data_IF_054312703447
#
_entry.id   IF_054312703447
#
_cell.length_a   1.000
_cell.length_b   1.000
_cell.length_c   1.000
_cell.angle_alpha   90.00
_cell.angle_beta   90.00
_cell.angle_gamma   90.00
#
_symmetry.space_group_name_H-M   'P 1'
#
loop_
_entity.id
_entity.type
_entity.pdbx_description
1 polymer ?
#
# COMPACT_ATOMS: atom_id res chain seq x y z
N UNK A 1 -7.27 -10.72 9.65
CA UNK A 1 -6.19 -9.36 9.89
C UNK A 1 -6.31 -8.60 10.60
N UNK A 2 -5.94 -7.42 10.85
CA UNK A 2 -5.96 -6.89 11.66
C UNK A 2 -5.42 -5.13 11.42
N UNK A 3 -6.29 -4.18 11.56
CA UNK A 3 -5.67 -2.73 11.46
C UNK A 3 -4.42 -2.29 11.86
N UNK A 4 -3.64 -1.64 11.48
CA UNK A 4 -2.22 -1.44 12.29
C UNK A 4 -2.56 0.18 12.37
N UNK A 5 -2.91 0.40 11.52
CA UNK A 5 -2.89 2.32 10.97
C UNK A 5 -4.59 2.21 10.76
N UNK A 6 -5.18 3.40 10.66
CA UNK A 6 -6.23 4.09 9.43
C UNK A 6 -6.31 3.58 8.57
N UNK A 7 -5.26 3.73 7.83
CA UNK A 7 -4.86 3.04 5.96
C UNK A 7 -3.94 1.95 6.12
N UNK A 8 -3.86 1.02 7.23
CA UNK A 8 -2.87 -0.09 6.61
C UNK A 8 -3.55 -1.64 7.58
N UNK A 9 -4.31 -2.09 6.84
CA UNK A 9 -4.68 -3.37 7.12
C UNK A 9 -3.89 -4.18 6.84
N UNK A 10 -3.79 -5.16 8.02
CA UNK A 10 -2.27 -6.14 7.71
C UNK A 10 -3.23 -7.93 7.99
N UNK A 11 -2.82 -8.38 6.82
CA UNK A 11 -2.84 -10.11 6.66
C UNK A 11 -1.97 -11.32 7.18
N UNK A 12 -2.21 -11.84 8.05
CA UNK A 12 -1.09 -12.90 8.21
C UNK A 12 -0.58 -13.83 7.19
N UNK A 13 0.21 -14.32 6.96
CA UNK A 13 0.07 -15.62 6.23
C UNK A 13 0.00 -16.53 6.86
N UNK A 14 0.57 -17.00 7.98
CA UNK A 14 0.04 -18.15 8.93
C UNK A 14 -0.90 -18.18 9.72
N UNK A 15 -1.64 -18.66 10.43
CA UNK A 15 -3.15 -18.80 11.19
C UNK A 15 -3.02 -18.69 12.47
N UNK A 16 -1.62 -18.93 12.86
CA UNK A 16 -1.20 -18.59 14.22
C UNK A 16 0.11 -17.87 13.91
N UNK A 17 0.44 -16.37 13.83
CA UNK A 17 1.70 -15.71 13.89
C UNK A 17 1.97 -15.68 15.23
N UNK A 18 3.36 -15.66 15.80
CA UNK A 18 3.69 -15.61 17.21
C UNK A 18 3.68 -14.11 17.60
N UNK A 19 3.25 -14.23 18.91
CA UNK A 19 2.36 -13.01 19.19
C UNK A 19 3.51 -11.71 19.22
N UNK A 20 4.70 -12.20 19.52
CA UNK A 20 5.67 -11.28 19.16
C UNK A 20 6.47 -10.81 17.86
N UNK A 21 5.92 -11.65 16.68
CA UNK A 21 6.49 -11.63 15.37
C UNK A 21 6.21 -10.24 14.87
N UNK A 22 7.58 -9.43 14.78
CA UNK A 22 7.23 -8.44 13.93
C UNK A 22 6.77 -8.25 12.61
N UNK A 23 5.63 -7.95 11.60
CA UNK A 23 5.40 -8.03 10.95
C UNK A 23 6.05 -7.60 9.61
N UNK A 24 6.74 -8.45 8.64
CA UNK A 24 7.46 -8.27 7.64
C UNK A 24 6.53 -8.85 6.33
N UNK A 25 5.65 -7.67 5.32
CA UNK A 25 4.91 -7.58 4.58
C UNK A 25 5.85 -8.42 3.20
N UNK A 26 4.96 -9.41 2.84
CA UNK A 26 5.62 -10.25 1.66
C UNK A 26 5.04 -9.84 0.11
N UNK A 27 3.86 -8.91 0.16
CA UNK A 27 3.49 -8.25 -0.67
C UNK A 27 2.68 -7.17 0.13
N UNK A 28 2.73 -5.80 -0.61
CA UNK A 28 2.15 -4.27 -0.86
C UNK A 28 1.16 -4.31 -1.54
N UNK A 29 -0.32 -4.01 -1.30
CA UNK A 29 -1.05 -3.92 -2.12
C UNK A 29 -1.78 -2.09 -2.28
N UNK A 30 -1.55 -2.09 -3.41
CA UNK A 30 -2.43 -0.74 -3.55
C UNK A 30 -3.15 -0.58 -4.37
N UNK A 31 -4.40 -0.10 -3.91
CA UNK A 31 -5.70 0.58 -4.73
C UNK A 31 -5.31 2.05 -5.50
N UNK A 32 -4.91 2.23 -6.58
CA UNK A 32 -4.71 3.76 -6.80
C UNK A 32 -6.24 4.56 -7.50
N UNK A 33 -6.44 5.65 -6.83
CA UNK A 33 -7.39 6.23 -7.21
C UNK A 33 -7.83 6.71 -8.53
N UNK A 34 -9.13 6.39 -8.89
CA UNK A 34 -9.07 6.20 -10.42
C UNK A 34 -9.02 8.15 -10.96
N UNK A 35 -8.61 7.87 -12.11
CA UNK A 35 -8.19 9.00 -12.89
C UNK A 35 -9.40 9.58 -13.94
N UNK A 36 -10.48 8.83 -13.91
CA UNK A 36 -11.81 8.59 -15.27
C UNK A 36 -12.17 10.09 -14.45
N UNK A 37 -13.38 11.16 -15.59
CA UNK A 37 -13.57 12.06 -15.20
C UNK A 37 -13.16 13.35 -14.38
N UNK A 38 -11.44 13.51 -14.33
CA UNK A 38 -10.70 14.41 -14.24
C UNK A 38 -10.44 15.13 -15.50
N UNK A 39 -10.89 15.57 -15.87
CA UNK A 39 -10.69 16.39 -17.05
C UNK A 39 -9.00 17.55 -17.36
N UNK A 40 -9.11 17.74 -15.77
CA UNK A 40 -7.37 19.23 -15.72
C UNK A 40 -6.43 17.86 -15.49
N UNK A 41 -5.43 18.39 -16.28
CA UNK A 41 -4.20 17.45 -16.01
C UNK A 41 -3.79 18.15 -15.24
N UNK A 42 -3.54 19.08 -13.70
CA UNK A 42 -2.71 19.54 -13.01
C UNK A 42 -3.28 18.38 -11.84
N UNK A 43 -4.83 18.22 -11.52
CA UNK A 43 -5.46 17.17 -10.78
C UNK A 43 -4.81 16.09 -11.06
N UNK A 44 -5.35 15.84 -11.83
CA UNK A 44 -4.40 14.29 -12.54
C UNK A 44 -3.20 14.00 -12.24
N UNK A 45 -2.30 15.15 -12.15
CA UNK A 45 -0.89 14.64 -11.56
C UNK A 45 -1.03 15.04 -10.04
N UNK A 46 -1.83 15.55 -9.82
CA UNK A 46 -1.90 15.93 -8.18
C UNK A 46 -2.23 15.04 -7.25
N UNK A 47 -3.29 13.47 -8.07
CA UNK A 47 -3.68 12.68 -7.90
C UNK A 47 -2.48 11.45 -8.00
N UNK A 48 -1.75 11.37 -8.95
CA UNK A 48 -0.73 10.56 -9.19
C UNK A 48 0.15 10.70 -7.71
N UNK A 49 0.98 11.98 -7.53
CA UNK A 49 1.32 12.38 -6.51
C UNK A 49 1.34 12.15 -5.33
N UNK A 50 -0.20 12.09 -5.15
CA UNK A 50 -0.72 11.65 -3.72
C UNK A 50 -0.53 10.17 -3.35
N UNK A 51 -0.61 9.15 -4.41
CA UNK A 51 -1.09 7.79 -4.74
C UNK A 51 0.92 7.43 -4.17
N UNK A 52 1.91 8.13 -4.97
CA UNK A 52 3.15 8.12 -4.47
C UNK A 52 3.83 8.65 -3.19
N UNK A 53 2.86 9.60 -3.25
CA UNK A 53 3.33 9.96 -1.40
C UNK A 53 2.66 8.59 -0.22
N UNK A 54 1.48 8.31 -0.50
CA UNK A 54 0.88 7.09 0.16
C UNK A 54 2.05 5.84 0.37
N UNK A 55 2.34 5.63 -0.83
CA UNK A 55 3.14 4.75 -1.11
C UNK A 55 4.91 5.23 -0.25
N UNK A 56 4.99 5.85 -0.30
CA UNK A 56 6.26 6.49 0.50
C UNK A 56 6.44 6.61 2.10
N UNK A 57 4.79 6.62 2.50
CA UNK A 57 4.39 6.52 4.32
C UNK A 57 4.75 5.16 4.68
N UNK A 58 3.93 4.15 3.49
CA UNK A 58 4.30 2.51 3.48
C UNK A 58 5.58 2.48 3.63
N UNK A 59 6.25 2.74 2.82
CA UNK A 59 7.76 1.89 3.08
C UNK A 59 8.44 2.54 3.77
N UNK A 60 8.24 3.64 4.82
CA UNK A 60 9.32 4.12 5.67
C UNK A 60 8.45 3.16 6.90
N UNK A 61 6.96 3.07 6.93
CA UNK A 61 6.13 2.43 7.65
C UNK A 61 7.23 0.95 8.16
N UNK A 62 7.89 0.20 7.10
CA UNK A 62 8.10 -1.01 7.35
C UNK A 62 9.57 -1.26 8.26
N UNK A 63 9.53 -2.51 8.66
CA UNK A 63 10.74 -2.48 9.80
C UNK A 63 11.53 -2.91 9.29
N UNK A 64 12.85 -1.72 9.42
CA UNK A 64 13.78 -1.59 9.48
C UNK A 64 14.94 -3.23 8.99
N UNK A 65 14.69 -4.42 9.45
CA UNK A 65 15.07 -5.61 9.08
C UNK A 65 13.43 -5.82 8.80
N UNK A 66 14.40 -6.87 7.41
CA UNK A 66 13.16 -7.19 6.15
C UNK A 66 13.39 -8.95 6.16
N UNK A 67 12.62 -9.55 6.53
CA UNK A 67 12.70 -11.45 6.08
C UNK A 67 12.25 -11.60 4.76
N UNK A 68 11.90 -10.61 4.32
CA UNK A 68 11.60 -10.74 2.62
C UNK A 68 11.79 -9.62 2.08
N UNK A 69 11.67 -9.54 0.53
CA UNK A 69 11.99 -8.24 -0.66
C UNK A 69 10.32 -8.20 -0.82
N UNK A 70 9.60 -7.45 -0.44
CA UNK A 70 8.13 -6.95 -0.56
C UNK A 70 7.98 -6.78 -2.04
N UNK A 71 7.26 -7.27 -2.69
CA UNK A 71 6.56 -7.32 -3.45
C UNK A 71 5.70 -6.33 -3.81
N UNK A 72 5.58 -5.27 -4.56
CA UNK A 72 4.30 -4.28 -5.10
C UNK A 72 3.26 -4.41 -6.13
N UNK A 73 2.22 -4.66 -5.06
CA UNK A 73 0.45 -5.09 -6.62
C UNK A 73 0.12 -3.81 -6.10
N UNK A 74 -0.41 -3.19 -7.71
CA UNK A 74 -0.59 -1.73 -7.92
C UNK A 74 -2.39 -2.15 -8.41
N UNK A 75 -3.01 -1.93 -7.96
CA UNK A 75 -4.19 -1.91 -8.94
C UNK A 75 -5.20 0.01 -9.47
N UNK A 76 -4.92 -0.27 -10.43
CA UNK A 76 -4.69 0.77 -11.31
C UNK A 76 -6.09 0.83 -12.38
N UNK A 77 -7.57 1.74 -11.87
CA UNK A 77 -8.28 1.65 -12.88
C UNK A 77 -8.23 2.20 -13.98
N UNK A 78 -8.00 1.22 -15.03
CA UNK A 78 -8.51 1.45 -16.51
C UNK A 78 -9.53 2.62 -17.07
N UNK A 79 -9.76 3.73 -18.26
CA UNK A 79 -10.70 4.10 -18.07
C UNK A 79 -11.37 3.03 -19.22
N UNK A 80 -12.99 2.66 -19.54
CA UNK A 80 -13.56 2.10 -20.31
C UNK A 80 -13.75 3.44 -21.22
#
# INVERSE_FOLDING_TARGET
>A
GQWETETVFSIPVASKPPITAEGYPGVIMIECAPLEGVEDDLKRKYRVLDECSRLRELIKALPDKRHFVPSLLLFVWAAE
#
